data_IF_419499360641
#
_entry.id   IF_419499360641
#
_cell.length_a   1.000
_cell.length_b   1.000
_cell.length_c   1.000
_cell.angle_alpha   90.00
_cell.angle_beta   90.00
_cell.angle_gamma   90.00
#
_symmetry.space_group_name_H-M   'P 1'
#
loop_
_entity.id
_entity.type
_entity.pdbx_description
1 polymer ?
#
# COMPACT_ATOMS: atom_id res chain seq x y z
N UNK A 1 15.51 0.90 17.23
CA UNK A 1 15.39 2.01 15.95
C UNK A 1 14.24 2.93 16.15
N UNK A 2 14.72 3.60 15.60
CA UNK A 2 13.57 4.95 15.30
C UNK A 2 12.85 4.74 14.07
N UNK A 3 11.73 4.83 13.97
CA UNK A 3 11.01 4.69 12.61
C UNK A 3 10.11 6.04 12.09
N UNK A 4 10.10 6.30 11.31
CA UNK A 4 9.65 7.98 10.96
C UNK A 4 8.55 7.43 9.49
N UNK A 5 7.07 7.41 10.24
CA UNK A 5 6.32 7.48 8.81
C UNK A 5 5.98 8.58 8.23
N UNK A 6 6.15 8.52 7.23
CA UNK A 6 5.46 9.58 5.70
C UNK A 6 4.20 9.54 4.97
N UNK A 7 3.54 10.50 4.86
CA UNK A 7 2.18 10.44 4.04
C UNK A 7 2.52 9.55 2.68
N UNK A 8 1.78 8.57 2.20
CA UNK A 8 1.71 8.12 0.79
C UNK A 8 1.87 9.06 -0.22
N UNK A 9 2.79 8.69 -1.60
CA UNK A 9 2.97 9.79 -2.86
C UNK A 9 2.07 9.25 -3.69
N UNK A 10 1.50 9.77 -4.70
CA UNK A 10 0.97 9.74 -6.02
C UNK A 10 0.16 8.30 -5.97
N UNK A 11 0.18 7.56 -6.44
CA UNK A 11 0.01 6.01 -6.87
C UNK A 11 0.35 4.92 -5.77
N UNK A 12 1.26 5.63 -4.84
CA UNK A 12 1.66 4.42 -3.89
C UNK A 12 0.65 3.47 -3.44
N UNK A 13 -1.07 4.86 -2.89
CA UNK A 13 -1.97 3.57 -1.69
C UNK A 13 -2.51 2.60 -3.07
N UNK A 14 -2.01 2.54 -4.18
CA UNK A 14 -2.04 1.25 -5.11
C UNK A 14 -1.32 0.05 -4.71
N UNK A 15 -0.72 0.12 -4.27
CA UNK A 15 0.31 -1.02 -3.36
C UNK A 15 -0.12 -1.18 -1.82
N UNK A 16 -1.15 -0.82 -1.51
CA UNK A 16 -2.24 -1.44 -0.12
C UNK A 16 -2.79 -2.13 -0.23
N UNK A 17 -3.23 -2.45 -1.81
CA UNK A 17 -4.22 -3.56 -1.90
C UNK A 17 -3.89 -5.00 -2.66
N UNK A 18 -4.39 -5.90 -2.39
CA UNK A 18 -3.99 -7.48 -3.37
C UNK A 18 -3.70 -6.91 -4.92
N UNK A 19 -2.78 -7.13 -5.17
CA UNK A 19 -2.16 -7.16 -6.71
C UNK A 19 -2.01 -8.31 -7.29
N UNK A 20 -2.04 -7.65 -8.83
CA UNK A 20 -1.42 -9.18 -9.40
C UNK A 20 -0.27 -10.35 -8.98
N UNK A 21 -0.09 -11.46 -9.22
CA UNK A 21 1.29 -12.18 -8.71
C UNK A 21 2.45 -11.88 -9.68
N UNK A 22 2.55 -11.34 -10.88
CA UNK A 22 3.34 -10.49 -11.22
C UNK A 22 3.75 -9.06 -10.87
N UNK A 23 3.09 -8.14 -10.72
CA UNK A 23 3.10 -7.15 -9.56
C UNK A 23 3.39 -7.92 -8.22
N UNK A 24 3.29 -8.22 -7.25
CA UNK A 24 3.46 -8.62 -6.36
C UNK A 24 5.16 -9.31 -6.81
N UNK A 25 5.57 -10.36 -7.29
CA UNK A 25 6.58 -10.35 -7.91
C UNK A 25 7.76 -9.58 -7.94
N UNK A 26 7.02 -8.58 -8.47
CA UNK A 26 8.10 -7.10 -9.37
C UNK A 26 8.57 -6.38 -8.20
N UNK A 27 7.14 -6.33 -6.88
CA UNK A 27 7.61 -5.30 -5.78
C UNK A 27 7.97 -5.89 -4.46
N UNK A 28 8.72 -7.54 -4.71
CA UNK A 28 8.90 -8.17 -3.83
C UNK A 28 7.77 -8.17 -1.99
N UNK A 29 6.79 -8.26 -2.36
CA UNK A 29 6.12 -8.56 -1.38
C UNK A 29 5.75 -9.59 -1.09
N UNK A 30 6.45 -9.40 0.47
CA UNK A 30 6.71 -10.48 1.53
C UNK A 30 5.20 -11.30 2.01
N UNK A 31 4.26 -10.36 2.32
CA UNK A 31 2.78 -10.52 3.17
C UNK A 31 2.43 -9.03 3.35
N UNK A 32 1.24 -9.31 4.16
CA UNK A 32 0.38 -8.13 4.92
C UNK A 32 0.30 -8.63 6.01
N UNK A 33 -0.13 -7.78 7.12
CA UNK A 33 -0.24 -7.76 8.21
C UNK A 33 -1.53 -6.81 8.14
N UNK A 34 -2.80 -7.69 8.62
CA UNK A 34 -4.28 -6.92 9.05
C UNK A 34 -4.39 -6.79 10.46
N UNK A 35 -4.86 -5.39 11.27
CA UNK A 35 -5.45 -5.46 12.52
C UNK A 35 -6.63 -4.84 12.60
N UNK A 36 -7.21 -4.71 14.00
CA UNK A 36 -7.86 -3.86 14.66
C UNK A 36 -7.52 -3.68 16.20
N UNK A 37 -8.35 -2.54 16.90
CA UNK A 37 -8.49 -2.48 17.99
C UNK A 37 -9.11 -3.13 18.86
N UNK A 38 -10.22 -3.85 18.17
CA UNK A 38 -11.39 -4.89 19.02
C UNK A 38 -12.46 -3.80 19.54
N UNK A 39 -13.41 -4.58 20.38
CA UNK A 39 -14.48 -3.31 21.17
C UNK A 39 -13.96 -2.49 22.17
N UNK A 40 -12.92 -3.16 22.67
CA UNK A 40 -12.25 -1.28 23.88
C UNK A 40 -12.14 -0.41 23.31
N UNK A 41 -11.51 -0.59 21.93
CA UNK A 41 -10.83 0.70 21.30
C UNK A 41 -9.45 0.64 21.28
N UNK A 42 -8.75 -0.44 22.35
CA UNK A 42 -7.37 -0.12 22.88
C UNK A 42 -6.60 -1.54 22.29
N UNK A 43 -6.82 -2.71 22.02
CA UNK A 43 -6.53 -3.43 21.71
C UNK A 43 -5.45 -3.51 20.37
N UNK A 44 -4.77 -4.97 20.18
CA UNK A 44 -4.35 -4.76 18.94
C UNK A 44 -4.39 -6.27 18.25
N UNK A 45 -5.03 -6.88 17.81
CA UNK A 45 -5.60 -7.74 17.35
C UNK A 45 -5.30 -8.14 15.94
N UNK A 46 -4.47 -8.70 15.47
CA UNK A 46 -3.83 -9.00 14.15
C UNK A 46 -3.46 -10.12 13.28
N UNK A 47 -3.58 -10.25 12.02
CA UNK A 47 -3.89 -11.93 11.50
C UNK A 47 -2.44 -11.49 10.55
N UNK A 48 -1.37 -12.36 10.50
CA UNK A 48 -0.38 -12.30 9.45
C UNK A 48 -0.74 -13.47 7.53
N UNK A 49 -0.85 -12.34 6.58
CA UNK A 49 -1.13 -13.04 5.62
C UNK A 49 0.08 -13.43 5.01
N UNK A 50 0.74 -14.87 4.48
CA UNK A 50 1.76 -14.35 3.94
C UNK A 50 1.53 -14.60 2.27
N UNK A 51 2.29 -14.19 1.66
CA UNK A 51 2.65 -13.92 -0.37
C UNK A 51 4.00 -14.87 -0.41
N UNK A 52 4.55 -14.84 -0.09
CA UNK A 52 5.99 -15.82 -0.26
C UNK A 52 6.60 -16.20 1.23
N UNK A 53 6.75 -17.23 1.61
CA UNK A 53 7.06 -18.12 2.83
C UNK A 53 8.96 -17.73 2.49
N UNK A 54 9.71 -17.47 1.30
CA UNK A 54 11.18 -17.43 1.24
C UNK A 54 11.68 -16.21 1.15
N UNK A 55 10.70 -15.55 1.51
CA UNK A 55 10.91 -14.03 1.78
C UNK A 55 10.38 -13.16 3.38
N UNK A 56 9.95 -14.28 3.50
CA UNK A 56 9.49 -14.16 5.28
C UNK A 56 10.67 -14.77 6.03
N UNK A 57 11.44 -14.28 6.09
CA UNK A 57 13.14 -14.23 6.94
C UNK A 57 12.87 -13.66 8.16
N UNK A 58 14.10 -14.44 8.98
CA UNK A 58 14.13 -13.55 10.09
C UNK A 58 14.21 -12.06 10.36
N UNK A 59 15.32 -11.78 9.18
CA UNK A 59 15.63 -10.45 9.12
C UNK A 59 14.53 -9.55 9.06
N UNK A 60 13.53 -9.99 7.78
CA UNK A 60 12.08 -9.44 7.58
C UNK A 60 11.75 -9.38 8.82
N UNK A 61 11.47 -10.21 9.94
CA UNK A 61 10.85 -9.91 10.93
C UNK A 61 11.09 -8.99 11.80
N UNK A 62 12.42 -9.30 12.54
CA UNK A 62 12.94 -8.55 13.35
C UNK A 62 12.75 -7.03 12.73
N UNK A 63 12.69 -6.30 11.72
CA UNK A 63 12.50 -5.08 11.47
C UNK A 63 10.82 -4.99 11.16
N UNK A 64 10.49 -5.61 10.65
CA UNK A 64 9.04 -5.71 10.88
C UNK A 64 8.30 -5.46 12.40
N UNK A 65 8.68 -6.53 12.86
CA UNK A 65 8.07 -6.47 14.41
C UNK A 65 8.72 -4.70 15.19
N UNK A 66 10.16 -5.02 14.88
CA UNK A 66 10.42 -3.26 15.87
C UNK A 66 9.69 -2.10 14.94
N UNK A 67 8.92 -2.14 13.63
CA UNK A 67 8.29 -1.06 13.25
C UNK A 67 7.07 -1.04 14.22
N UNK A 68 6.43 -2.51 13.88
CA UNK A 68 4.83 -2.58 14.52
C UNK A 68 4.72 -2.09 16.15
N UNK A 69 5.96 -2.55 16.60
CA UNK A 69 6.00 -2.54 18.22
C UNK A 69 6.44 -1.23 18.08
N UNK A 70 7.31 -0.45 17.52
CA UNK A 70 7.39 1.03 17.88
C UNK A 70 5.99 2.20 17.81
N UNK A 71 5.64 1.38 16.41
CA UNK A 71 4.30 2.54 16.84
C UNK A 71 3.15 2.13 17.50
N UNK A 72 3.24 0.97 18.18
CA UNK A 72 2.01 0.51 18.98
C UNK A 72 2.15 0.86 20.60
N UNK A 73 3.60 1.74 20.96
CA UNK A 73 3.88 2.80 22.00
C UNK A 73 2.45 3.87 22.37
N UNK A 74 2.76 3.74 23.61
CA UNK A 74 2.17 5.06 24.02
C UNK A 74 2.43 6.26 23.34
N UNK A 75 1.51 6.79 22.78
CA UNK A 75 1.02 8.18 22.37
C UNK A 75 1.72 8.12 20.49
N UNK A 76 1.80 6.78 20.03
CA UNK A 76 1.73 6.73 18.93
C UNK A 76 0.55 6.27 18.19
N UNK A 77 0.29 5.97 16.68
CA UNK A 77 -0.74 6.08 15.89
C UNK A 77 -1.65 4.56 15.97
N UNK A 78 -0.95 3.49 16.01
CA UNK A 78 -0.68 2.04 16.63
C UNK A 78 -1.27 1.74 18.05
N UNK A 79 -1.47 2.53 18.52
CA UNK A 79 -1.55 2.40 20.54
C UNK A 79 -2.93 2.37 20.95
N UNK A 80 -3.99 2.83 20.33
CA UNK A 80 -5.33 3.07 20.26
C UNK A 80 -6.29 3.53 19.08
N UNK A 81 -7.15 3.22 18.94
CA UNK A 81 -8.04 3.78 17.57
C UNK A 81 -8.15 4.89 17.70
N UNK A 82 -8.13 5.32 18.86
CA UNK A 82 -8.17 6.89 18.88
C UNK A 82 -7.12 8.17 18.53
N UNK A 83 -6.05 7.35 18.63
CA UNK A 83 -4.70 7.82 18.33
C UNK A 83 -4.29 7.42 17.06
N UNK A 84 -4.72 6.94 16.17
CA UNK A 84 -5.05 6.42 14.74
C UNK A 84 -5.71 7.71 14.02
N UNK A 85 -7.38 8.06 14.99
CA UNK A 85 -7.72 8.88 14.07
C UNK A 85 -7.63 10.20 14.30
N UNK A 86 -6.93 10.57 15.18
CA UNK A 86 -6.16 11.69 15.69
C UNK A 86 -5.19 12.13 14.67
N UNK A 87 -3.99 10.86 14.27
CA UNK A 87 -2.92 10.97 13.36
C UNK A 87 -3.29 11.23 11.87
N UNK A 88 -4.79 10.49 11.54
CA UNK A 88 -5.49 10.41 10.32
C UNK A 88 -5.56 11.83 9.91
N UNK A 89 -6.80 12.53 10.79
CA UNK A 89 -6.86 13.88 10.51
C UNK A 89 -5.95 14.93 10.66
N UNK A 90 -4.69 14.44 10.88
CA UNK A 90 -3.88 15.50 11.78
C UNK A 90 -3.09 15.84 10.00
N UNK A 91 -3.43 16.96 9.52
CA UNK A 91 -2.82 17.91 8.39
C UNK A 91 -1.60 17.54 8.09
N UNK A 92 -1.32 16.87 6.83
CA UNK A 92 0.29 16.39 6.27
C UNK A 92 1.01 15.15 6.83
N UNK A 93 0.18 14.25 7.72
CA UNK A 93 0.23 12.83 8.72
C UNK A 93 0.09 11.75 7.86
N UNK A 94 -0.64 11.85 6.80
CA UNK A 94 -1.26 10.36 6.09
C UNK A 94 -1.72 11.22 4.56
N UNK A 95 -1.78 10.75 3.89
CA UNK A 95 -2.59 10.50 2.41
C UNK A 95 -3.59 9.92 2.52
N UNK A 96 -5.00 10.78 2.13
CA UNK A 96 -6.41 10.56 2.15
C UNK A 96 -6.57 10.11 1.22
N UNK A 97 -7.56 8.94 1.25
CA UNK A 97 -8.10 8.29 -0.02
C UNK A 97 -9.23 9.01 -0.66
N UNK A 98 -9.50 8.75 -2.21
CA UNK A 98 -10.94 9.49 -2.48
C UNK A 98 -11.92 9.06 -1.69
N UNK A 99 -12.17 8.11 -0.78
CA UNK A 99 -13.06 7.39 -0.74
C UNK A 99 -13.84 8.26 0.74
N UNK A 100 -12.56 9.15 1.25
CA UNK A 100 -12.61 9.69 2.73
C UNK A 100 -12.62 8.75 4.09
N UNK A 101 -12.58 7.46 3.51
CA UNK A 101 -12.49 6.66 4.52
C UNK A 101 -11.39 6.04 5.08
N UNK A 102 -10.27 5.92 4.19
CA UNK A 102 -8.86 5.24 4.59
C UNK A 102 -7.95 6.44 4.15
N UNK A 103 -6.30 6.01 4.88
CA UNK A 103 -5.54 7.37 5.09
C UNK A 103 -4.32 6.26 4.94
N UNK A 104 -3.58 6.69 4.59
CA UNK A 104 -2.02 6.02 3.98
C UNK A 104 -0.93 6.54 3.92
N UNK A 105 0.22 6.02 4.80
CA UNK A 105 1.38 6.09 5.47
C UNK A 105 2.22 5.09 4.70
N UNK A 106 3.33 5.45 4.45
CA UNK A 106 4.82 4.61 4.18
C UNK A 106 5.76 4.71 5.29
N UNK A 107 6.31 3.62 5.68
CA UNK A 107 7.35 3.37 7.09
C UNK A 107 8.07 2.78 6.13
N UNK A 108 9.73 3.50 6.40
CA UNK A 108 11.03 2.73 5.78
C UNK A 108 11.59 1.82 6.91
N UNK A 109 12.16 0.62 6.76
CA UNK A 109 13.36 0.27 7.42
C UNK A 109 14.65 -0.08 6.86
N UNK A 110 15.99 -0.49 6.82
CA UNK A 110 16.69 -0.23 6.35
C UNK A 110 16.55 -1.46 4.92
N UNK A 111 15.78 -2.29 5.37
CA UNK A 111 15.35 -3.19 3.85
C UNK A 111 14.14 -3.69 3.41
N UNK A 112 13.47 -3.00 4.15
CA UNK A 112 11.55 -3.31 3.89
C UNK A 112 10.94 -1.47 3.92
N UNK A 113 9.99 -1.98 2.96
CA UNK A 113 8.60 -0.42 2.52
C UNK A 113 7.65 -1.13 3.47
N UNK A 114 6.88 -0.52 4.32
CA UNK A 114 5.85 -0.68 4.80
C UNK A 114 4.43 -0.06 4.71
N UNK A 115 3.78 0.11 3.17
CA UNK A 115 2.64 0.51 3.62
C UNK A 115 1.55 0.23 3.89
N UNK A 116 0.95 1.57 4.63
CA UNK A 116 0.03 0.76 5.92
C UNK A 116 -0.79 2.04 5.42
N UNK A 117 -2.36 0.77 5.47
CA UNK A 117 -3.92 1.46 5.17
C UNK A 117 -4.59 1.85 6.18
N UNK A 118 -4.68 3.16 6.84
CA UNK A 118 -5.34 2.80 8.12
C UNK A 118 -6.63 3.12 7.67
N UNK A 119 -7.75 3.02 8.90
CA UNK A 119 -9.06 3.15 8.99
C UNK A 119 -9.34 3.04 10.03
N UNK A 120 -10.11 4.58 11.09
CA UNK A 120 -10.07 5.09 11.93
C UNK A 120 -11.41 4.92 12.19
N UNK A 121 -12.47 3.94 11.52
CA UNK A 121 -13.94 3.88 12.20
C UNK A 121 -14.05 2.45 12.93
N UNK A 122 -15.05 2.47 13.91
CA UNK A 122 -15.00 1.28 14.67
C UNK A 122 -16.18 0.34 14.01
N UNK A 123 -15.33 -0.80 14.57
CA UNK A 123 -15.55 -2.09 14.05
C UNK A 123 -15.09 -2.47 12.79
N UNK A 124 -14.82 -1.84 12.16
CA UNK A 124 -13.87 -2.17 11.12
C UNK A 124 -12.25 -2.74 11.05
N UNK A 125 -11.63 -3.44 10.11
CA UNK A 125 -10.53 -3.73 10.20
C UNK A 125 -9.93 -2.45 10.34
N UNK A 126 -8.68 -1.73 10.79
CA UNK A 126 -8.35 -0.49 11.45
C UNK A 126 -6.61 -0.11 10.41
N UNK A 127 -6.07 -1.13 10.52
CA UNK A 127 -4.62 -1.82 9.64
C UNK A 127 -4.61 -2.30 8.71
N UNK A 128 -3.83 -2.18 7.14
CA UNK A 128 -3.41 -3.04 6.71
C UNK A 128 -2.39 -2.58 6.90
N UNK A 129 -1.20 -3.89 6.32
CA UNK A 129 0.37 -3.27 6.77
C UNK A 129 1.18 -4.19 5.48
N UNK A 130 1.20 -3.74 4.39
CA UNK A 130 2.01 -4.31 3.22
C UNK A 130 3.22 -4.41 3.20
N UNK A 131 3.83 -5.42 3.36
CA UNK A 131 5.37 -5.60 3.55
C UNK A 131 6.11 -5.72 2.29
N UNK A 132 7.09 -5.01 1.88
CA UNK A 132 7.52 -5.25 0.32
C UNK A 132 9.55 -5.03 0.85
N UNK A 133 10.05 -5.91 -0.24
CA UNK A 133 11.50 -5.25 0.00
C UNK A 133 11.62 -3.96 -0.83
N UNK A 134 12.30 -2.98 -0.35
CA UNK A 134 12.32 -1.76 -0.40
C UNK A 134 12.57 -1.40 -1.65
N UNK A 135 14.23 -1.48 -2.03
CA UNK A 135 15.02 -1.23 -3.28
C UNK A 135 13.62 -2.30 -4.39
N UNK A 136 13.11 -2.73 -4.49
CA UNK A 136 12.24 -3.28 -5.49
C UNK A 136 11.04 -2.24 -5.67
N UNK A 137 10.01 -2.12 -4.68
CA UNK A 137 9.06 -1.41 -4.69
C UNK A 137 10.01 0.14 -5.22
N UNK A 138 10.88 0.45 -4.69
CA UNK A 138 11.08 1.80 -5.25
C UNK A 138 11.29 1.84 -6.17
N UNK A 139 12.29 0.87 -6.99
CA UNK A 139 12.84 0.84 -8.71
C UNK A 139 11.16 0.39 -9.07
N UNK A 140 10.10 -0.43 -8.72
CA UNK A 140 9.10 -0.44 -9.23
C UNK A 140 8.24 0.89 -9.80
N UNK A 141 7.89 1.39 -8.81
CA UNK A 141 7.20 3.23 -8.33
C UNK A 141 7.80 4.12 -9.00
N UNK A 142 9.17 4.04 -9.16
CA UNK A 142 10.16 5.16 -10.33
C UNK A 142 9.69 4.30 -11.68
N UNK A 143 9.34 3.61 -11.98
CA UNK A 143 9.10 2.95 -13.49
C UNK A 143 7.60 3.42 -13.40
N UNK A 144 6.68 3.00 -12.92
CA UNK A 144 5.66 3.51 -13.05
C UNK A 144 5.00 4.55 -13.32
N UNK A 145 5.60 5.46 -12.04
CA UNK A 145 5.44 6.79 -12.01
C UNK A 145 5.55 7.59 -13.81
N UNK A 146 6.18 6.70 -14.60
CA UNK A 146 6.42 7.24 -15.79
C UNK A 146 5.62 6.77 -16.63
N UNK A 147 4.32 6.64 -16.56
CA UNK A 147 3.32 6.21 -17.01
C UNK A 147 3.06 5.18 -17.88
N UNK A 148 1.92 4.25 -18.02
CA UNK A 148 1.49 2.97 -19.28
C UNK A 148 1.42 3.70 -20.30
N UNK A 149 2.72 2.72 -21.11
CA UNK A 149 2.67 3.08 -22.78
C UNK A 149 1.31 2.47 -23.37
N UNK A 150 0.79 3.38 -24.40
CA UNK A 150 -0.17 2.72 -25.54
C UNK A 150 0.53 2.74 -26.48
N UNK A 151 0.91 1.67 -27.70
CA UNK A 151 1.71 1.57 -28.41
C UNK A 151 0.48 1.31 -29.98
N UNK A 152 1.09 1.44 -30.92
CA UNK A 152 0.97 1.07 -32.38
C UNK A 152 1.80 -0.02 -32.69
N UNK A 153 1.26 -0.98 -33.86
CA UNK A 153 2.17 -2.00 -33.98
C UNK A 153 3.12 -1.98 -34.77
N UNK A 154 3.78 -0.45 -34.96
CA UNK A 154 5.08 -0.11 -35.24
C UNK A 154 5.89 0.10 -33.99
N UNK A 155 5.39 0.19 -32.68
CA UNK A 155 6.08 0.57 -31.25
C UNK A 155 6.01 1.98 -31.42
N UNK A 156 5.20 2.70 -32.24
CA UNK A 156 5.54 4.12 -31.92
C UNK A 156 4.52 5.00 -30.57
N UNK A 157 4.90 5.91 -29.49
CA UNK A 157 4.32 5.76 -28.39
C UNK A 157 2.79 6.72 -28.80
N UNK A 158 1.93 6.43 -28.58
CA UNK A 158 0.89 6.99 -28.90
C UNK A 158 0.35 8.14 -27.92
N UNK A 159 -0.23 7.36 -26.48
CA UNK A 159 -0.40 8.10 -25.33
C UNK A 159 0.11 7.22 -24.10
N UNK A 160 0.20 8.26 -23.24
CA UNK A 160 0.24 7.54 -21.50
C UNK A 160 -0.94 7.57 -20.76
N UNK A 161 -1.11 7.00 -19.70
CA UNK A 161 -2.40 7.12 -18.36
C UNK A 161 -1.00 6.47 -17.11
N UNK A 162 -1.59 7.03 -16.42
CA UNK A 162 -0.90 7.50 -14.75
C UNK A 162 -0.83 5.64 -14.69
N UNK A 163 -0.25 4.68 -13.91
CA UNK A 163 -0.36 3.45 -13.27
C UNK A 163 -1.74 3.92 -12.32
N UNK A 164 -2.91 2.92 -12.65
CA UNK A 164 -4.39 3.25 -11.81
C UNK A 164 -5.03 3.84 -13.23
N UNK A 165 -4.64 3.93 -13.92
CA UNK A 165 -5.57 5.11 -14.85
C UNK A 165 -6.67 4.20 -15.37
N UNK A 166 -7.67 4.41 -16.00
CA UNK A 166 -8.71 3.77 -16.41
C UNK A 166 -8.50 3.91 -18.38
N UNK A 167 -9.21 2.93 -19.31
CA UNK A 167 -9.48 3.58 -20.29
C UNK A 167 -10.54 2.98 -20.71
N UNK A 168 -11.54 3.51 -21.66
CA UNK A 168 -12.72 2.91 -22.24
C UNK A 168 -12.39 2.09 -23.08
N UNK A 169 -13.54 0.71 -23.33
CA UNK A 169 -12.75 0.17 -24.76
C UNK A 169 -14.24 -0.04 -25.37
N UNK A 170 -14.50 0.40 -26.48
CA UNK A 170 -16.09 0.68 -27.43
C UNK A 170 -15.99 -0.41 -28.08
N UNK A 171 -17.06 -1.38 -28.29
CA UNK A 171 -17.09 -2.50 -29.32
C UNK A 171 -18.25 -1.91 -29.78
N UNK A 172 -18.75 -2.55 -31.06
CA UNK A 172 -19.50 -2.01 -32.23
C UNK A 172 -20.86 -2.67 -31.68
N UNK A 173 -22.41 -1.88 -31.22
CA UNK A 173 -23.21 -2.72 -31.14
C UNK A 173 -23.03 -2.85 -29.39
N UNK A 174 -22.20 -2.62 -28.84
CA UNK A 174 -21.93 -3.31 -27.60
C UNK A 174 -21.79 -1.71 -26.25
N UNK A 175 -22.77 -2.13 -25.27
CA UNK A 175 -22.05 -1.15 -23.93
C UNK A 175 -20.33 -0.69 -23.76
N UNK A 176 -20.43 0.42 -23.88
CA UNK A 176 -18.89 0.65 -23.61
C UNK A 176 -18.05 0.39 -22.44
N UNK A 177 -16.81 -0.34 -22.16
CA UNK A 177 -16.32 -1.32 -21.67
C UNK A 177 -15.26 -0.44 -20.32
N UNK A 178 -14.94 -0.07 -19.18
CA UNK A 178 -14.27 0.55 -18.72
C UNK A 178 -13.15 -0.73 -18.20
N UNK A 179 -11.53 -0.18 -18.22
CA UNK A 179 -10.79 -0.83 -17.59
C UNK A 179 -9.73 -0.50 -16.99
N UNK A 180 -9.34 -0.51 -15.41
CA UNK A 180 -8.07 -0.07 -15.01
C UNK A 180 -7.47 -0.81 -15.37
N UNK A 181 -5.93 0.03 -15.77
CA UNK A 181 -4.68 -0.17 -15.61
C UNK A 181 -3.78 -0.31 -15.29
N UNK A 182 -3.20 -1.74 -14.69
CA UNK A 182 -1.70 -1.45 -13.92
C UNK A 182 -0.62 -1.82 -14.64
N UNK A 183 0.35 -0.95 -14.16
CA UNK A 183 2.00 -0.91 -15.05
C UNK A 183 2.49 -2.27 -13.95
N UNK A 184 3.25 -2.84 -15.17
CA UNK A 184 3.70 -4.02 -15.14
C UNK A 184 5.31 -3.79 -15.79
N UNK A 185 6.43 -4.28 -14.98
CA UNK A 185 7.72 -4.23 -15.45
C UNK A 185 7.72 -5.40 -16.76
N UNK A 186 8.52 -5.31 -17.71
CA UNK A 186 8.88 -5.59 -18.90
C UNK A 186 10.50 -6.51 -18.18
#
# INVERSE_FOLDING_TARGET
MEFTSIPLKGTEYLYTYHNSQQISGQTGLVGYLRADFGSSDCGFFHTWNEHRADYNTDEFKAEFYAAIDYFCEKGRFLHKRRDMANFCYEVGKTFEYENGREFGVRVDSEHYAFLMRLNPNKGEYNLYCYCYKKDWLDSHLERSGKGIRFIDSKYNDLFRISDGGCITIEYPGEKPVERYCRFIDN
#
